data_IF_345581201438
#
_entry.id   IF_345581201438
#
_cell.length_a   1.000
_cell.length_b   1.000
_cell.length_c   1.000
_cell.angle_alpha   90.00
_cell.angle_beta   90.00
_cell.angle_gamma   90.00
#
_symmetry.space_group_name_H-M   'P 1'
#
loop_
_entity.id
_entity.type
_entity.pdbx_description
1 polymer ?
#
# COMPACT_ATOMS: atom_id res chain seq x y z
N UNK A 1 6.07 -5.90 16.72
CA UNK A 1 6.41 -5.11 18.49
C UNK A 1 6.10 -4.04 18.59
N UNK A 2 6.06 -2.87 18.04
CA UNK A 2 5.71 -1.58 18.79
C UNK A 2 4.06 -1.12 18.58
N UNK A 3 3.50 -1.90 17.93
CA UNK A 3 2.10 -1.76 17.75
C UNK A 3 1.30 -2.06 19.22
N UNK A 4 1.96 -3.83 19.94
CA UNK A 4 1.75 -4.29 20.67
C UNK A 4 2.46 -3.44 22.11
N UNK A 5 3.17 -2.84 21.73
CA UNK A 5 3.97 -1.82 22.90
C UNK A 5 3.37 -0.77 23.16
N UNK A 6 2.30 0.24 22.07
CA UNK A 6 1.75 0.94 22.51
C UNK A 6 0.48 0.71 23.16
N UNK A 7 -0.02 -0.75 22.32
CA UNK A 7 -1.33 -0.95 22.94
C UNK A 7 -1.77 -1.47 24.30
N UNK A 8 -0.34 -2.14 24.90
CA UNK A 8 -0.54 -2.29 26.35
C UNK A 8 -0.01 -1.10 26.95
N UNK A 9 0.72 -0.24 26.44
CA UNK A 9 0.70 1.41 27.27
C UNK A 9 -0.43 1.93 27.74
N UNK A 10 -0.97 2.40 26.57
CA UNK A 10 -1.45 3.08 26.24
C UNK A 10 -3.56 2.40 25.85
N UNK A 11 -3.21 0.78 25.69
CA UNK A 11 -4.91 0.48 25.68
C UNK A 11 -5.15 0.41 24.23
N UNK A 12 -6.35 0.24 23.87
CA UNK A 12 -6.86 -0.12 22.30
C UNK A 12 -7.59 0.93 22.11
N UNK A 13 -7.29 2.40 22.52
CA UNK A 13 -8.09 3.62 21.89
C UNK A 13 -6.96 4.32 21.15
N UNK A 14 -5.58 3.29 21.01
CA UNK A 14 -4.59 4.39 20.30
C UNK A 14 -4.94 3.50 18.65
N UNK A 15 -5.71 2.61 18.69
CA UNK A 15 -5.79 2.12 17.10
C UNK A 15 -7.20 1.69 16.51
N UNK A 16 -7.77 2.20 15.82
CA UNK A 16 -8.59 2.23 14.78
C UNK A 16 -8.79 0.61 14.75
N UNK A 17 -9.70 0.16 15.45
CA UNK A 17 -10.59 -0.94 14.68
C UNK A 17 -10.94 -0.94 13.51
N UNK A 18 -10.93 -1.89 12.71
CA UNK A 18 -11.51 -2.25 11.33
C UNK A 18 -12.19 -3.40 11.02
N UNK A 19 -13.72 -3.81 10.96
CA UNK A 19 -14.23 -5.17 10.95
C UNK A 19 -13.67 -6.28 11.70
N UNK A 20 -13.69 -5.61 13.14
CA UNK A 20 -13.20 -6.99 14.16
C UNK A 20 -11.85 -7.13 13.78
N UNK A 21 -11.06 -6.37 13.17
CA UNK A 21 -9.55 -6.86 13.21
C UNK A 21 -8.69 -6.04 13.68
N UNK A 22 -8.33 -6.24 14.91
CA UNK A 22 -7.11 -5.75 15.19
C UNK A 22 -5.73 -5.20 14.61
N UNK A 23 -5.17 -4.16 14.16
CA UNK A 23 -4.10 -3.64 13.44
C UNK A 23 -3.08 -4.17 14.07
N UNK A 24 -2.00 -4.77 13.61
CA UNK A 24 -0.39 -5.33 13.47
C UNK A 24 0.30 -3.94 13.49
N UNK A 25 0.09 -2.59 12.78
CA UNK A 25 0.73 -2.02 12.67
C UNK A 25 -0.16 -0.32 12.65
N UNK A 26 1.22 0.74 12.43
CA UNK A 26 0.62 1.96 12.96
C UNK A 26 1.07 2.55 11.46
N UNK A 27 0.20 4.27 11.25
CA UNK A 27 0.20 4.15 10.28
C UNK A 27 1.81 5.62 10.57
N UNK A 28 2.87 5.59 9.73
CA UNK A 28 3.74 6.53 9.68
C UNK A 28 3.39 8.02 9.78
N UNK A 29 3.94 8.64 11.21
CA UNK A 29 4.06 10.09 10.58
C UNK A 29 2.72 10.22 10.24
N UNK A 30 2.55 11.77 9.71
CA UNK A 30 1.28 12.78 9.46
C UNK A 30 0.57 11.73 8.07
N UNK A 31 1.13 10.93 7.02
CA UNK A 31 0.31 10.21 6.41
C UNK A 31 -1.11 9.46 6.47
N UNK A 32 -2.17 9.75 5.86
CA UNK A 32 -3.28 9.26 5.36
C UNK A 32 -3.18 7.78 5.81
N UNK A 33 -3.87 7.14 6.50
CA UNK A 33 -3.76 6.13 7.11
C UNK A 33 -3.97 5.00 5.57
N UNK A 34 -3.23 3.77 5.33
CA UNK A 34 -3.53 3.29 4.19
C UNK A 34 -4.89 2.52 3.90
N UNK A 35 -6.03 1.99 4.47
CA UNK A 35 -7.10 1.83 4.73
C UNK A 35 -7.85 2.98 4.58
N UNK A 36 -7.90 4.40 4.83
CA UNK A 36 -8.61 5.34 4.40
C UNK A 36 -9.10 5.24 2.77
N UNK A 37 -10.17 4.86 2.51
CA UNK A 37 -10.39 5.53 1.15
C UNK A 37 -10.87 6.64 0.92
N UNK A 38 -9.49 7.18 0.13
CA UNK A 38 -9.42 8.48 -0.30
C UNK A 38 -8.99 8.47 -1.85
N UNK A 39 -9.22 9.35 -2.71
CA UNK A 39 -8.31 10.16 -3.89
C UNK A 39 -7.27 10.76 -3.70
N UNK A 40 -6.25 10.23 -4.91
CA UNK A 40 -5.07 10.89 -5.08
C UNK A 40 -4.71 12.56 -4.72
N UNK A 41 -5.39 13.05 -5.22
CA UNK A 41 -5.50 14.62 -5.42
C UNK A 41 -5.77 14.74 -3.61
N UNK A 42 -6.78 14.31 -3.65
CA UNK A 42 -7.20 14.92 -1.60
C UNK A 42 -5.79 14.52 -0.80
N UNK A 43 -5.34 13.03 -1.15
CA UNK A 43 -4.67 12.63 -0.68
C UNK A 43 -2.89 13.24 -0.01
N UNK A 44 -2.66 13.75 -1.84
CA UNK A 44 -1.55 14.59 -2.00
C UNK A 44 -1.57 16.32 -1.78
N UNK A 45 -3.17 16.23 -1.38
CA UNK A 45 -3.27 17.92 -1.29
C UNK A 45 -3.22 18.45 0.51
N UNK A 46 -3.47 16.91 1.40
CA UNK A 46 -3.26 17.00 2.61
C UNK A 46 -1.93 17.01 3.39
N UNK A 47 -1.34 15.87 2.34
CA UNK A 47 -0.09 15.30 2.96
C UNK A 47 1.04 15.98 2.77
N UNK A 48 1.23 16.97 1.45
CA UNK A 48 1.83 18.18 1.13
C UNK A 48 1.95 19.36 1.87
N UNK A 49 0.71 19.54 2.39
CA UNK A 49 1.32 20.57 4.25
C UNK A 49 2.11 20.19 5.13
N UNK A 50 2.42 19.03 5.04
CA UNK A 50 3.00 18.57 5.92
C UNK A 50 4.49 18.19 5.59
N UNK A 51 4.73 17.79 5.18
CA UNK A 51 6.23 17.95 3.99
C UNK A 51 7.02 19.37 4.48
N UNK A 52 6.35 19.91 3.97
CA UNK A 52 7.43 21.21 4.12
C UNK A 52 7.40 21.43 5.74
N UNK A 53 6.83 20.60 6.74
CA UNK A 53 7.51 20.91 7.92
C UNK A 53 8.15 19.15 8.08
N UNK A 54 8.53 18.66 7.68
CA UNK A 54 9.51 17.88 7.95
C UNK A 54 10.84 17.90 7.09
N UNK A 55 12.05 18.41 8.00
CA UNK A 55 13.00 18.60 6.69
C UNK A 55 13.89 16.97 6.44
N UNK A 56 13.67 16.25 7.89
CA UNK A 56 14.28 14.97 7.19
C UNK A 56 13.72 14.12 6.41
N UNK A 57 12.72 14.90 4.83
CA UNK A 57 11.98 14.16 4.32
C UNK A 57 10.93 13.04 4.86
N UNK A 58 9.99 13.17 3.88
CA UNK A 58 9.00 11.78 4.33
C UNK A 58 8.29 12.22 2.43
N UNK A 59 7.86 10.97 2.16
CA UNK A 59 7.52 9.56 0.82
C UNK A 59 6.23 9.87 1.01
N UNK A 60 5.42 10.22 0.13
CA UNK A 60 3.75 10.55 0.05
C UNK A 60 3.39 9.25 -1.22
N UNK A 61 2.83 8.38 -0.56
CA UNK A 61 2.75 7.07 -1.77
C UNK A 61 1.53 7.41 -2.44
N UNK A 62 1.10 7.19 -3.43
CA UNK A 62 -0.23 6.58 -4.25
C UNK A 62 -0.41 5.38 -4.49
N UNK A 63 -1.42 4.76 -4.14
CA UNK A 63 -1.47 3.14 -4.52
C UNK A 63 -2.42 3.02 -5.79
N UNK A 64 -1.75 2.71 -6.54
CA UNK A 64 -2.74 2.26 -8.30
C UNK A 64 -2.57 0.98 -8.43
N UNK A 65 -3.36 0.47 -9.21
CA UNK A 65 -3.68 -0.70 -9.70
C UNK A 65 -2.97 -0.44 -10.99
N UNK A 66 -2.66 -1.37 -12.00
CA UNK A 66 -1.87 -1.04 -13.30
C UNK A 66 -2.25 -0.53 -14.01
N UNK A 67 -1.82 0.91 -14.08
CA UNK A 67 -2.09 2.13 -15.24
C UNK A 67 -2.04 1.75 -16.46
N UNK A 68 -1.86 0.65 -17.24
CA UNK A 68 -1.23 0.75 -18.40
C UNK A 68 -2.34 0.99 -19.72
N UNK A 69 -3.58 0.60 -19.28
CA UNK A 69 -4.88 1.00 -19.77
C UNK A 69 -5.36 2.68 -19.82
N UNK A 70 -4.88 3.12 -18.63
CA UNK A 70 -5.26 4.44 -18.44
C UNK A 70 -4.40 5.25 -18.36
N UNK A 71 -3.28 5.67 -18.88
CA UNK A 71 -1.59 6.57 -18.80
C UNK A 71 -2.29 7.93 -18.61
N UNK A 72 -3.11 8.15 -19.48
CA UNK A 72 -3.33 9.92 -19.41
C UNK A 72 -3.68 10.17 -17.84
N UNK A 73 -4.44 9.11 -17.34
CA UNK A 73 -4.77 9.50 -15.56
C UNK A 73 -3.98 9.61 -15.19
N UNK A 74 -2.76 8.77 -15.16
CA UNK A 74 -1.83 8.63 -14.27
C UNK A 74 -0.97 10.00 -14.51
N UNK A 75 -0.62 10.16 -15.61
CA UNK A 75 -0.07 11.86 -16.03
C UNK A 75 -0.67 12.95 -15.34
N UNK A 76 -1.80 12.47 -15.22
CA UNK A 76 -2.63 13.92 -14.57
C UNK A 76 -2.28 14.04 -12.66
N UNK A 77 -2.31 12.70 -12.00
CA UNK A 77 -1.60 12.88 -10.64
C UNK A 77 0.12 12.67 -10.43
N UNK A 78 1.08 12.57 -11.73
CA UNK A 78 1.96 12.78 -11.83
C UNK A 78 2.27 14.56 -12.09
N UNK A 79 1.69 14.81 -12.49
CA UNK A 79 1.87 16.55 -13.30
C UNK A 79 1.48 16.95 -11.44
N UNK A 80 0.34 16.79 -11.12
CA UNK A 80 -0.41 17.34 -9.64
C UNK A 80 0.80 17.27 -8.88
N UNK A 81 1.39 15.84 -8.45
CA UNK A 81 2.26 15.99 -7.81
C UNK A 81 3.48 16.64 -7.92
N UNK A 82 4.39 16.74 -8.94
CA UNK A 82 5.30 17.64 -9.45
C UNK A 82 4.82 19.43 -8.90
N UNK A 83 3.89 19.71 -9.70
CA UNK A 83 3.42 21.10 -8.91
C UNK A 83 3.28 21.16 -7.45
N UNK A 84 2.87 20.41 -6.58
CA UNK A 84 2.18 20.53 -5.38
C UNK A 84 3.06 19.33 -3.75
N UNK A 85 3.68 18.70 -4.25
CA UNK A 85 4.42 17.89 -3.27
C UNK A 85 5.91 17.87 -3.93
N UNK A 86 6.56 18.01 -2.42
CA UNK A 86 8.58 17.87 -2.53
C UNK A 86 8.75 16.49 -3.10
N UNK A 87 8.06 15.25 -2.12
CA UNK A 87 8.72 13.88 -2.46
C UNK A 87 7.54 12.98 -2.18
N UNK A 88 6.64 12.63 -3.95
CA UNK A 88 5.69 11.54 -4.03
C UNK A 88 6.36 10.42 -4.90
N UNK A 89 5.55 9.33 -4.71
CA UNK A 89 5.76 7.91 -5.63
C UNK A 89 4.33 7.46 -5.80
N UNK A 90 4.42 7.00 -7.24
CA UNK A 90 3.59 5.82 -7.19
C UNK A 90 3.89 4.28 -7.36
N UNK A 91 2.53 4.06 -6.67
CA UNK A 91 3.15 2.53 -5.49
C UNK A 91 2.14 1.73 -6.32
N UNK A 92 3.11 0.85 -7.56
CA UNK A 92 1.74 -0.22 -8.14
C UNK A 92 2.94 -1.39 -7.69
N UNK A 93 2.12 -2.49 -7.30
CA UNK A 93 2.31 -4.03 -7.42
C UNK A 93 2.95 -4.39 -8.50
N UNK A 94 4.13 -5.45 -8.78
CA UNK A 94 4.78 -5.91 -9.03
C UNK A 94 4.54 -7.26 -9.52
N UNK A 95 3.95 -8.28 -9.60
CA UNK A 95 3.23 -9.87 -9.33
C UNK A 95 3.69 -10.90 -10.03
N UNK A 96 4.08 -11.73 -10.14
CA UNK A 96 4.63 -12.91 -10.85
C UNK A 96 4.67 -14.22 -10.87
N UNK A 97 3.73 -14.99 -10.93
CA UNK A 97 3.45 -16.68 -10.36
C UNK A 97 4.35 -17.42 -11.21
N UNK A 98 5.27 -17.80 -10.87
CA UNK A 98 6.52 -18.78 -12.26
C UNK A 98 5.59 -20.02 -12.42
N UNK A 99 4.38 -20.42 -11.65
CA UNK A 99 4.48 -21.85 -11.62
C UNK A 99 2.65 -21.94 -12.58
N UNK A 100 2.02 -20.74 -12.88
CA UNK A 100 0.96 -20.78 -14.11
C UNK A 100 1.25 -19.63 -15.23
N UNK A 101 2.20 -18.90 -14.67
CA UNK A 101 2.74 -17.51 -15.83
C UNK A 101 1.79 -16.54 -15.20
N UNK A 102 1.01 -16.25 -14.29
CA UNK A 102 -0.02 -15.16 -14.04
C UNK A 102 1.10 -13.99 -13.93
N UNK A 103 0.37 -13.15 -15.26
CA UNK A 103 0.83 -11.49 -14.16
C UNK A 103 -0.13 -10.93 -14.10
N UNK A 104 -0.01 -10.08 -12.92
CA UNK A 104 -0.87 -9.18 -12.23
C UNK A 104 -0.35 -9.40 -10.50
N UNK A 105 -2.03 -8.73 -10.01
CA UNK A 105 -1.67 -8.05 -8.55
C UNK A 105 -2.26 -9.30 -7.70
N UNK A 106 -0.93 -10.12 -7.34
CA UNK A 106 -1.28 -11.09 -6.38
C UNK A 106 -1.67 -10.61 -4.87
N UNK A 107 -2.25 -11.06 -4.19
CA UNK A 107 -3.20 -10.82 -3.01
C UNK A 107 -2.69 -11.37 -1.87
N UNK A 108 -2.18 -10.87 -0.98
CA UNK A 108 -2.57 -11.20 0.44
C UNK A 108 -3.84 -12.15 0.70
N UNK A 109 -4.54 -13.14 1.50
CA UNK A 109 -5.04 -13.56 2.02
C UNK A 109 -5.04 -14.27 3.40
N UNK A 110 -6.15 -14.02 4.00
CA UNK A 110 -6.01 -14.49 5.44
C UNK A 110 -6.68 -16.21 5.02
N UNK A 111 -5.51 -16.71 6.07
CA UNK A 111 -5.21 -18.51 6.45
C UNK A 111 -5.24 -18.56 8.14
N UNK A 112 -6.46 -18.62 8.55
CA UNK A 112 -6.20 -18.71 9.69
C UNK A 112 -5.65 -17.86 10.65
N UNK A 113 -6.22 -16.30 10.64
CA UNK A 113 -5.14 -15.59 11.33
C UNK A 113 -3.88 -15.11 10.57
N UNK A 114 -3.53 -15.90 9.54
CA UNK A 114 -1.87 -15.55 9.00
C UNK A 114 -1.85 -15.27 7.39
N UNK A 115 -1.67 -14.01 6.98
CA UNK A 115 -1.74 -13.46 5.94
C UNK A 115 -0.64 -14.25 5.08
N UNK A 116 -1.25 -14.86 3.94
CA UNK A 116 -0.30 -15.37 2.84
C UNK A 116 -0.55 -14.95 1.34
N UNK A 117 0.79 -14.75 0.55
CA UNK A 117 0.60 -14.71 -0.68
C UNK A 117 -0.16 -15.37 -1.05
N UNK A 118 -1.38 -15.51 -2.34
CA UNK A 118 -1.72 -16.36 -2.93
C UNK A 118 -2.28 -15.70 -4.58
N UNK A 119 -1.66 -17.15 -5.54
CA UNK A 119 -1.90 -16.78 -6.51
C UNK A 119 -2.93 -16.69 -7.22
N UNK A 120 -4.55 -15.88 -7.55
CA UNK A 120 -5.27 -15.89 -7.97
C UNK A 120 -5.86 -16.72 -8.95
N UNK A 121 -5.21 -17.23 -9.94
CA UNK A 121 -5.49 -17.87 -11.09
C UNK A 121 -4.84 -19.60 -10.57
N UNK A 122 -4.04 -19.60 -10.13
CA UNK A 122 -3.63 -21.01 -9.92
C UNK A 122 -3.71 -21.77 -8.13
N UNK A 123 -4.00 -21.22 -7.09
CA UNK A 123 -3.77 -20.57 -5.81
C UNK A 123 -2.56 -21.23 -5.03
N UNK A 124 -1.51 -21.42 -5.78
CA UNK A 124 -0.50 -20.85 -5.57
C UNK A 124 -0.05 -20.18 -4.28
N UNK A 125 0.75 -20.55 -3.06
CA UNK A 125 0.77 -19.94 -1.85
C UNK A 125 2.31 -20.21 -1.59
N UNK A 126 3.39 -20.82 -2.28
CA UNK A 126 4.87 -20.97 -1.99
C UNK A 126 5.36 -19.70 -2.55
N UNK A 127 5.86 -19.07 -1.36
CA UNK A 127 6.80 -17.41 -1.91
C UNK A 127 7.99 -17.79 -2.85
N UNK A 128 8.28 -18.97 -3.29
CA UNK A 128 9.52 -19.26 -3.60
C UNK A 128 9.30 -19.01 -5.34
N UNK A 129 8.10 -19.51 -5.02
CA UNK A 129 7.75 -19.42 -7.06
C UNK A 129 6.90 -18.40 -7.25
N UNK A 130 7.06 -17.46 -6.35
CA UNK A 130 6.63 -16.40 -6.58
C UNK A 130 7.56 -14.92 -6.61
N UNK A 131 7.41 -14.26 -8.16
CA UNK A 131 7.74 -12.70 -7.72
C UNK A 131 7.25 -12.02 -7.85
N UNK A 132 7.05 -11.35 -6.24
CA UNK A 132 6.17 -10.12 -5.87
C UNK A 132 6.90 -9.51 -4.94
N UNK A 133 7.22 -7.88 -5.73
CA UNK A 133 7.90 -6.71 -5.42
C UNK A 133 6.41 -6.13 -4.81
N UNK A 134 6.96 -5.07 -3.42
CA UNK A 134 5.80 -4.25 -2.66
C UNK A 134 7.07 -3.39 -2.26
N UNK A 135 6.04 -1.87 -2.14
CA UNK A 135 6.61 -1.06 -1.23
C UNK A 135 6.49 -0.95 0.02
N UNK A 136 7.70 -1.11 1.14
CA UNK A 136 7.18 -0.43 2.17
C UNK A 136 8.26 1.24 2.70
N UNK A 137 7.37 1.92 2.89
CA UNK A 137 8.17 2.91 3.82
C UNK A 137 8.95 3.50 2.46
N UNK A 138 10.83 3.25 2.71
CA UNK A 138 11.57 3.98 1.53
C UNK A 138 12.13 2.77 0.63
N UNK A 139 11.77 1.83 1.23
CA UNK A 139 12.00 0.46 0.35
C UNK A 139 11.21 -0.46 -0.20
N UNK A 140 12.01 -1.33 -1.23
CA UNK A 140 11.16 -2.32 -1.98
C UNK A 140 11.58 -3.77 -1.19
N UNK A 141 10.51 -4.34 -0.73
CA UNK A 141 10.36 -5.92 0.11
C UNK A 141 9.94 -6.70 -1.38
N UNK A 142 10.06 -8.17 -1.22
CA UNK A 142 9.67 -9.19 -2.07
C UNK A 142 9.29 -10.15 -0.81
N UNK A 143 8.35 -11.16 -1.71
CA UNK A 143 8.01 -12.71 -0.70
C UNK A 143 8.83 -13.00 -0.38
N UNK A 144 9.98 -13.71 -1.35
CA UNK A 144 10.57 -14.37 -1.20
C UNK A 144 11.47 -14.31 0.15
N UNK A 145 11.98 -13.24 0.24
CA UNK A 145 12.77 -12.60 1.34
C UNK A 145 11.89 -12.47 3.06
N UNK A 146 10.44 -12.97 2.84
CA UNK A 146 9.50 -12.91 3.80
C UNK A 146 9.37 -11.43 4.17
N UNK A 147 8.23 -11.36 4.94
CA UNK A 147 7.82 -10.46 5.48
C UNK A 147 6.93 -10.78 7.06
N UNK A 148 7.15 -9.44 7.89
CA UNK A 148 6.15 -10.09 9.44
C UNK A 148 4.85 -9.85 9.00
N UNK A 149 3.87 -10.52 10.17
CA UNK A 149 2.25 -10.07 10.14
C UNK A 149 1.75 -8.75 9.84
N UNK A 150 2.87 -8.05 10.78
CA UNK A 150 1.96 -6.61 10.51
C UNK A 150 3.00 -5.86 9.47
N UNK A 151 3.75 -5.79 8.50
CA UNK A 151 3.74 -5.74 7.40
C UNK A 151 2.88 -6.20 6.76
N UNK A 152 2.74 -7.80 6.66
CA UNK A 152 1.37 -8.02 5.49
C UNK A 152 0.07 -7.73 6.01
N UNK A 153 -0.05 -6.79 7.01
CA UNK A 153 -1.51 -6.31 7.03
C UNK A 153 -1.25 -4.88 6.98
N UNK A 154 0.00 -4.31 7.19
CA UNK A 154 -0.49 -2.65 6.10
C UNK A 154 -0.15 -2.98 4.82
N UNK A 155 0.28 -4.14 4.02
CA UNK A 155 0.00 -4.16 2.69
C UNK A 155 -1.55 -4.56 2.64
N UNK A 156 -1.95 -5.60 3.08
CA UNK A 156 -3.43 -6.43 2.98
C UNK A 156 -4.25 -5.20 2.93
N UNK A 157 -4.41 -3.89 3.92
CA UNK A 157 -5.47 -3.26 4.21
C UNK A 157 -5.52 -2.12 3.33
N UNK A 158 -4.23 -1.87 2.26
CA UNK A 158 -4.31 -1.04 1.41
C UNK A 158 -4.96 -0.74 0.36
N UNK A 159 -5.46 0.75 0.42
CA UNK A 159 -6.46 1.13 -0.40
C UNK A 159 -6.20 1.79 -2.16
N UNK A 160 -6.49 1.63 -2.98
CA UNK A 160 -6.21 2.22 -4.56
C UNK A 160 -6.71 3.75 -4.03
N UNK A 161 -5.83 4.88 -4.62
CA UNK A 161 -6.16 5.97 -3.98
C UNK A 161 -6.40 6.61 -6.02
N UNK A 162 -6.24 5.56 -6.75
CA UNK A 162 -6.51 5.93 -8.24
C UNK A 162 -7.58 4.51 -8.59
N UNK A 163 -8.68 4.82 -9.14
CA UNK A 163 -9.44 3.92 -10.12
C UNK A 163 -9.36 3.23 -11.48
N UNK A 164 -9.10 3.02 -12.25
CA UNK A 164 -8.08 2.82 -13.68
C UNK A 164 -9.70 2.83 -14.52
N UNK A 165 -10.81 3.10 -14.21
CA UNK A 165 -12.27 2.96 -14.48
C UNK A 165 -12.76 4.95 -14.52
N UNK A 166 -12.50 5.42 -13.39
CA UNK A 166 -12.88 6.40 -12.93
C UNK A 166 -12.05 7.44 -13.60
N UNK A 167 -11.44 7.75 -14.43
CA UNK A 167 -10.44 8.45 -14.83
C UNK A 167 -10.54 8.76 -16.53
N UNK A 168 -11.67 8.82 -16.88
CA UNK A 168 -11.76 8.77 -18.72
C UNK A 168 -11.56 10.45 -18.43
N UNK A 169 -10.38 10.78 -19.11
CA UNK A 169 -9.96 12.40 -20.12
C UNK A 169 -11.38 12.55 -21.17
N UNK A 170 -11.94 13.15 -21.04
CA UNK A 170 -13.02 13.89 -22.31
C UNK A 170 -12.11 14.50 -22.78
#
# INVERSE_FOLDING_TARGET
KFAKCLKNRFGDDVFIKIDGFDRNYITNSYHIPVFEPIDAFEKLRIESKFQKLSPGGAISYIETPSMISNVPALLEVIKYMYDNIMYAEINTKSCYCEKCGYDGDIPLVDDNNTLKWKCPNCGNDDNTTMDIAFRVCGYIGTAKNGGNQGRYGDIHDRVYHLDDREYTVD
#
